data_IF_658941742068
#
_entry.id   IF_658941742068
#
_cell.length_a   1.000
_cell.length_b   1.000
_cell.length_c   1.000
_cell.angle_alpha   90.00
_cell.angle_beta   90.00
_cell.angle_gamma   90.00
#
_symmetry.space_group_name_H-M   'P 1'
#
loop_
_entity.id
_entity.type
_entity.pdbx_description
1 polymer ?
#
# COMPACT_ATOMS: atom_id res chain seq x y z
N UNK A 1 -8.61 0.90 -15.56
CA UNK A 1 -9.18 2.49 -15.48
C UNK A 1 -8.25 3.55 -16.01
N UNK A 2 -8.16 4.43 -16.40
CA UNK A 2 -6.90 5.04 -16.74
C UNK A 2 -7.30 6.83 -16.39
N UNK A 3 -7.43 7.63 -16.01
CA UNK A 3 -7.24 8.95 -15.65
C UNK A 3 -6.98 9.80 -16.29
N UNK A 4 -5.74 10.13 -17.33
CA UNK A 4 -5.79 11.05 -17.80
C UNK A 4 -5.27 12.25 -16.74
N UNK A 5 -3.87 12.77 -16.64
CA UNK A 5 -3.25 13.68 -16.36
C UNK A 5 -4.09 14.88 -15.32
N UNK A 6 -3.44 14.67 -13.80
CA UNK A 6 -4.14 15.41 -12.87
C UNK A 6 -4.46 14.51 -11.50
N UNK A 7 -5.24 15.05 -10.74
CA UNK A 7 -4.87 14.01 -8.90
C UNK A 7 -6.53 13.25 -9.46
N UNK A 8 -6.10 11.90 -9.72
CA UNK A 8 -7.28 10.86 -9.89
C UNK A 8 -8.03 9.59 -8.85
N UNK A 9 -9.11 9.55 -8.41
CA UNK A 9 -9.63 8.77 -8.12
C UNK A 9 -9.74 7.71 -8.19
N UNK A 10 -9.25 6.13 -7.91
CA UNK A 10 -9.74 5.07 -8.70
C UNK A 10 -10.25 4.41 -7.43
N UNK A 11 -11.62 3.58 -7.74
CA UNK A 11 -12.40 2.77 -7.47
C UNK A 11 -11.89 1.31 -8.07
N UNK A 12 -11.72 0.30 -6.98
CA UNK A 12 -11.53 -0.57 -7.23
C UNK A 12 -12.16 -2.28 -6.53
N UNK A 13 -13.69 -2.45 -7.34
CA UNK A 13 -14.27 -3.22 -6.65
C UNK A 13 -14.17 -5.03 -6.69
N UNK A 14 -12.87 -5.23 -7.79
CA UNK A 14 -12.61 -6.36 -8.20
C UNK A 14 -11.08 -6.38 -8.37
N UNK A 15 -10.17 -8.11 -8.15
CA UNK A 15 -8.94 -7.93 -8.12
C UNK A 15 -8.61 -8.21 -9.48
N UNK A 16 -9.34 -8.00 -10.24
CA UNK A 16 -9.03 -7.93 -12.04
C UNK A 16 -9.17 -6.18 -12.42
N UNK A 17 -9.91 -5.17 -11.63
CA UNK A 17 -9.51 -4.02 -12.23
C UNK A 17 -8.03 -3.80 -11.93
N UNK A 18 -7.29 -2.69 -12.87
CA UNK A 18 -6.00 -1.97 -12.73
C UNK A 18 -6.15 -0.47 -13.30
N UNK A 19 -5.89 0.29 -12.14
CA UNK A 19 -5.40 1.36 -12.49
C UNK A 19 -3.74 1.27 -13.49
N UNK A 20 -3.99 2.65 -14.56
CA UNK A 20 -3.00 2.71 -15.58
C UNK A 20 -2.44 4.37 -15.60
N UNK A 21 -1.68 4.56 -14.87
CA UNK A 21 -0.80 6.02 -14.85
C UNK A 21 0.11 6.39 -15.24
N UNK A 22 0.70 7.22 -15.55
CA UNK A 22 2.19 7.96 -15.90
C UNK A 22 2.85 8.37 -15.23
N UNK A 23 4.23 7.96 -14.58
CA UNK A 23 4.59 9.24 -13.70
C UNK A 23 4.67 10.88 -13.56
N UNK A 24 4.21 12.05 -12.76
CA UNK A 24 4.28 13.23 -12.92
C UNK A 24 2.70 13.68 -13.35
N UNK A 25 1.72 13.28 -13.35
CA UNK A 25 0.25 13.56 -13.58
C UNK A 25 -0.24 14.39 -12.56
N UNK A 26 0.02 14.03 -11.22
CA UNK A 26 -0.20 14.59 -9.78
C UNK A 26 -0.45 13.99 -9.03
N UNK A 27 -1.17 14.00 -8.01
CA UNK A 27 -1.81 13.12 -6.83
C UNK A 27 -2.65 12.38 -7.04
N UNK A 28 -2.59 10.83 -6.88
CA UNK A 28 -3.44 9.66 -7.51
C UNK A 28 -3.65 8.59 -6.39
N UNK A 29 -4.99 8.36 -6.42
CA UNK A 29 -5.56 7.48 -5.22
C UNK A 29 -6.34 6.53 -5.96
N UNK A 30 -5.86 5.18 -4.81
CA UNK A 30 -6.58 3.84 -5.53
C UNK A 30 -7.37 3.62 -3.45
N UNK A 31 -8.95 2.99 -4.30
CA UNK A 31 -9.70 3.02 -2.89
C UNK A 31 -10.57 1.92 -3.12
N UNK A 32 -9.91 0.74 -2.19
CA UNK A 32 -10.43 -0.71 -2.82
C UNK A 32 -11.41 -1.26 -1.75
N UNK A 33 -12.37 -2.11 -2.18
CA UNK A 33 -13.12 -2.80 -1.39
C UNK A 33 -12.76 -4.53 -1.21
N UNK A 34 -11.74 -4.89 -2.31
CA UNK A 34 -10.38 -6.02 -2.16
C UNK A 34 -9.72 -5.62 -1.72
N UNK A 35 -8.87 -6.99 -1.49
CA UNK A 35 -7.57 -7.44 -1.79
C UNK A 35 -6.70 -6.60 -3.08
N UNK A 36 -5.76 -5.65 -3.09
CA UNK A 36 -5.10 -5.09 -4.35
C UNK A 36 -3.53 -5.08 -3.93
N UNK A 37 -2.98 -4.86 -5.21
CA UNK A 37 -1.87 -4.60 -5.31
C UNK A 37 -1.23 -3.99 -6.71
N UNK A 38 -1.02 -2.71 -6.30
CA UNK A 38 -0.19 -1.89 -7.34
C UNK A 38 0.70 -2.78 -8.03
N UNK A 39 0.96 -2.24 -9.36
CA UNK A 39 1.60 -2.49 -10.47
C UNK A 39 2.92 -2.00 -10.25
N UNK A 40 4.27 -2.28 -10.62
CA UNK A 40 5.28 -1.75 -10.57
C UNK A 40 5.31 -0.58 -11.89
N UNK A 41 5.63 0.60 -11.67
CA UNK A 41 5.88 1.86 -12.12
C UNK A 41 4.27 2.28 -11.96
N UNK A 42 3.92 2.38 -11.46
CA UNK A 42 2.32 3.34 -11.21
C UNK A 42 2.55 4.23 -10.16
N UNK A 43 2.87 5.75 -10.63
CA UNK A 43 2.79 6.79 -9.57
C UNK A 43 1.35 7.08 -9.16
N UNK A 44 0.75 6.06 -8.20
CA UNK A 44 -0.45 6.16 -7.10
C UNK A 44 0.71 5.97 -5.46
N UNK A 45 0.04 7.71 -5.43
CA UNK A 45 0.63 8.29 -3.78
C UNK A 45 -0.06 7.72 -2.61
N UNK A 46 -1.47 7.38 -3.18
CA UNK A 46 -2.57 7.09 -1.69
C UNK A 46 -3.10 5.29 -1.96
N UNK A 47 -3.06 4.58 -1.47
CA UNK A 47 -4.00 3.22 -1.04
C UNK A 47 -4.84 2.47 -0.39
N UNK A 48 -5.91 2.94 -0.40
CA UNK A 48 -6.78 3.25 0.75
C UNK A 48 -7.59 1.84 0.59
N UNK A 49 -8.48 1.52 1.87
CA UNK A 49 -9.50 0.83 1.79
C UNK A 49 -10.92 1.89 1.88
N UNK A 50 -12.51 1.46 0.64
CA UNK A 50 -13.09 1.92 0.42
C UNK A 50 -13.88 2.55 1.95
N UNK A 51 -14.18 1.64 3.23
CA UNK A 51 -14.95 1.60 3.94
C UNK A 51 -13.84 1.11 5.35
N UNK A 52 -13.10 2.35 6.04
CA UNK A 52 -12.62 2.55 6.93
C UNK A 52 -13.09 1.62 8.35
N UNK A 53 -14.20 1.32 8.70
CA UNK A 53 -14.90 0.81 9.51
C UNK A 53 -15.45 -0.53 8.66
N UNK A 54 -14.84 -1.06 7.89
CA UNK A 54 -14.94 -2.02 7.22
C UNK A 54 -14.28 -3.25 8.36
N UNK A 55 -15.03 -4.37 8.22
CA UNK A 55 -13.96 -5.77 8.91
C UNK A 55 -13.78 -6.51 8.30
N UNK A 56 -14.15 -6.48 7.37
CA UNK A 56 -13.09 -7.55 6.21
C UNK A 56 -11.78 -7.20 6.10
N UNK A 57 -11.27 -9.10 5.77
CA UNK A 57 -10.01 -8.47 5.93
C UNK A 57 -9.50 -8.34 4.54
N UNK A 58 -8.36 -7.59 3.80
CA UNK A 58 -8.03 -6.86 2.70
C UNK A 58 -6.79 -6.80 2.75
N UNK A 59 -5.78 -7.00 1.89
CA UNK A 59 -4.58 -7.44 1.32
C UNK A 59 -4.42 -6.29 0.74
N UNK A 60 -3.54 -5.11 0.81
CA UNK A 60 -3.07 -4.23 0.45
C UNK A 60 -1.38 -4.58 0.04
N UNK A 61 -1.16 -4.25 -1.36
CA UNK A 61 -0.06 -4.41 -1.52
C UNK A 61 0.32 -2.99 -2.42
N UNK A 62 1.30 -2.29 -1.85
CA UNK A 62 2.39 -0.89 -2.47
C UNK A 62 3.38 -1.68 -3.67
N UNK A 63 4.13 -0.15 -4.36
CA UNK A 63 5.00 -1.07 -5.04
C UNK A 63 6.18 -0.12 -4.55
N UNK A 64 7.54 0.35 -5.90
CA UNK A 64 8.88 0.91 -5.32
C UNK A 64 8.93 2.54 -5.15
N UNK A 65 7.61 3.06 -4.82
CA UNK A 65 7.60 4.32 -5.00
C UNK A 65 6.93 4.72 -3.93
N UNK A 66 7.07 5.63 -2.72
CA UNK A 66 6.88 6.15 -1.56
C UNK A 66 5.22 6.62 -1.88
N UNK A 67 4.37 5.76 -0.72
CA UNK A 67 3.08 5.62 -0.53
C UNK A 67 2.23 5.81 0.62
N UNK A 68 1.18 6.21 1.23
CA UNK A 68 0.30 6.46 2.06
C UNK A 68 -0.62 4.95 1.72
N UNK A 69 -0.73 4.26 2.47
CA UNK A 69 -1.40 2.90 2.78
C UNK A 69 -2.29 2.75 3.64
N UNK A 70 -3.19 3.19 3.60
CA UNK A 70 -4.93 3.07 4.65
C UNK A 70 -5.68 1.95 4.08
N UNK A 71 -5.36 0.56 5.78
CA UNK A 71 -6.25 -0.37 5.71
C UNK A 71 -7.55 0.03 6.81
N UNK A 72 -8.31 -0.97 6.40
CA UNK A 72 -9.83 -0.96 7.38
C UNK A 72 -9.76 -1.69 8.73
N UNK A 73 -10.90 -1.25 9.56
CA UNK A 73 -11.01 -2.41 10.73
C UNK A 73 -10.87 -3.59 11.40
N UNK A 74 -10.79 -4.59 10.25
CA UNK A 74 -10.40 -5.72 9.58
C UNK A 74 -9.33 -6.02 9.53
N UNK A 75 -8.55 -7.28 9.86
CA UNK A 75 -7.34 -7.68 9.85
C UNK A 75 -6.82 -7.63 8.31
N UNK A 76 -5.96 -6.67 8.05
CA UNK A 76 -5.55 -6.66 6.83
C UNK A 76 -3.72 -7.01 7.05
N UNK A 77 -3.13 -7.07 5.81
CA UNK A 77 -1.81 -7.56 5.42
C UNK A 77 -1.38 -6.36 4.48
N UNK A 78 -0.96 -5.54 5.12
CA UNK A 78 -0.11 -3.92 4.80
C UNK A 78 1.52 -4.28 3.83
N UNK A 79 1.58 -4.39 3.10
CA UNK A 79 3.34 -4.63 2.23
C UNK A 79 3.48 -3.27 1.35
N UNK A 80 3.87 -2.41 2.00
CA UNK A 80 4.39 -1.18 1.74
C UNK A 80 5.19 -1.12 0.18
N UNK A 81 5.82 -2.44 0.50
CA UNK A 81 6.74 -2.64 -1.19
C UNK A 81 7.60 -1.72 -1.07
N UNK A 82 8.50 -1.23 -1.74
CA UNK A 82 9.83 -0.51 -1.55
C UNK A 82 9.54 1.32 -1.19
N UNK A 83 10.24 2.27 -1.35
CA UNK A 83 10.07 3.16 -1.19
C UNK A 83 10.17 3.87 0.85
N UNK A 84 9.36 5.03 0.88
CA UNK A 84 9.51 5.53 2.17
C UNK A 84 8.03 5.80 2.29
N UNK A 85 7.16 4.54 2.94
CA UNK A 85 5.81 4.74 2.93
C UNK A 85 5.15 4.88 4.09
N UNK A 86 3.52 5.24 4.41
CA UNK A 86 2.80 5.75 5.24
C UNK A 86 1.99 4.54 5.79
N UNK A 87 1.80 3.81 6.28
CA UNK A 87 1.04 2.72 6.88
C UNK A 87 0.22 2.88 8.28
N UNK A 88 -1.19 2.63 7.45
CA UNK A 88 -1.69 3.16 8.86
C UNK A 88 -3.32 1.22 8.49
N UNK A 89 -2.99 0.75 9.41
CA UNK A 89 -3.89 -0.32 9.32
C UNK A 89 -5.18 -0.69 9.82
N UNK A 90 -5.35 0.59 10.71
CA UNK A 90 -6.90 0.91 11.33
C UNK A 90 -7.66 -0.25 11.87
N UNK A 91 -6.90 -1.67 12.28
CA UNK A 91 -7.50 -2.72 13.00
C UNK A 91 -7.52 -2.79 14.62
N UNK A 92 -8.60 -3.02 14.81
CA UNK A 92 -8.98 -3.79 16.62
C UNK A 92 -8.70 -4.74 17.06
N UNK A 93 -7.57 -5.74 16.69
CA UNK A 93 -6.69 -7.04 16.89
C UNK A 93 -5.68 -7.66 15.99
N UNK A 94 -5.33 -8.14 14.54
CA UNK A 94 -4.45 -8.37 14.43
C UNK A 94 -4.19 -7.74 12.60
N UNK A 95 -3.19 -6.65 12.65
CA UNK A 95 -3.02 -6.47 11.02
C UNK A 95 -1.40 -6.55 11.06
N UNK A 96 -0.42 -6.94 10.00
CA UNK A 96 0.88 -6.97 9.75
C UNK A 96 1.01 -5.85 8.40
N UNK A 97 2.27 -5.54 9.37
CA UNK A 97 2.64 -4.48 8.10
C UNK A 97 3.71 -4.44 7.75
N UNK A 98 4.55 -4.31 6.81
CA UNK A 98 5.88 -4.93 6.11
C UNK A 98 6.26 -4.09 4.76
N UNK A 99 7.26 -3.38 5.35
CA UNK A 99 7.99 -2.50 3.77
C UNK A 99 8.73 -4.18 3.07
N UNK A 100 8.99 -4.18 2.18
CA UNK A 100 9.88 -4.78 1.66
C UNK A 100 11.72 -3.91 2.03
N UNK A 101 12.62 -4.85 2.67
CA UNK A 101 13.77 -4.20 3.28
C UNK A 101 14.58 -3.95 1.88
N UNK A 102 14.91 -2.65 2.04
CA UNK A 102 15.78 -2.12 0.92
C UNK A 102 17.26 -3.49 0.87
N UNK A 103 16.95 -4.09 -0.34
CA UNK A 103 17.97 -5.02 -0.73
C UNK A 103 18.75 -5.32 0.34
N UNK A 104 18.68 -6.05 1.23
CA UNK A 104 19.70 -6.74 2.41
C UNK A 104 19.64 -7.27 4.16
N UNK A 105 18.53 -6.43 4.38
CA UNK A 105 18.26 -6.58 5.85
C UNK A 105 16.63 -6.41 6.33
N UNK A 106 16.51 -8.59 5.64
CA UNK A 106 15.30 -9.45 6.29
C UNK A 106 14.92 -9.50 7.58
N UNK A 107 14.36 -8.31 8.58
CA UNK A 107 14.14 -9.03 9.50
C UNK A 107 12.25 -8.31 9.75
N UNK A 108 11.21 -9.06 10.05
CA UNK A 108 10.49 -8.39 10.83
C UNK A 108 10.62 -7.67 11.95
N UNK A 109 9.65 -6.77 12.15
CA UNK A 109 9.90 -5.70 13.06
C UNK A 109 9.79 -6.58 14.94
N UNK A 110 10.83 -6.47 15.38
CA UNK A 110 10.79 -6.97 16.55
C UNK A 110 12.22 -6.24 17.04
N UNK A 111 12.90 -5.49 17.70
CA UNK A 111 13.93 -5.03 18.23
C UNK A 111 15.35 -5.45 17.19
N UNK A 112 16.03 -4.27 16.67
CA UNK A 112 17.11 -4.67 16.23
C UNK A 112 18.04 -4.88 17.34
N UNK A 113 18.94 -6.36 16.83
CA UNK A 113 19.95 -6.68 17.24
C UNK A 113 21.27 -5.98 17.02
N UNK A 114 22.21 -5.33 17.54
CA UNK A 114 23.61 -5.07 16.80
C UNK A 114 24.02 -5.75 15.68
N UNK A 115 23.85 -5.52 14.67
CA UNK A 115 24.53 -6.06 12.97
C UNK A 115 24.36 -5.26 12.15
N UNK A 116 23.01 -5.26 12.00
CA UNK A 116 23.03 -4.11 10.61
C UNK A 116 23.74 -3.67 10.38
N UNK A 117 24.90 -3.00 9.37
CA UNK A 117 25.00 -1.95 9.07
C UNK A 117 24.68 -1.48 7.68
N UNK A 118 23.70 -0.77 7.73
CA UNK A 118 23.67 0.72 6.63
C UNK A 118 24.73 0.70 5.85
N UNK A 119 24.88 0.27 4.88
CA UNK A 119 26.07 1.03 3.74
C UNK A 119 25.57 2.39 3.19
#
# INVERSE_FOLDING_TARGET
MIGYGGNDDYYVDSAGDRAVESSGQGQDRVWTSVSYALSAGLSIEVLGTTKDAGTTAINLTGNAFAQTIQGNAGANVINGGGGADTMTAMAATTSTMSTMPATGCSRPWVAAPTGCSLR
#
